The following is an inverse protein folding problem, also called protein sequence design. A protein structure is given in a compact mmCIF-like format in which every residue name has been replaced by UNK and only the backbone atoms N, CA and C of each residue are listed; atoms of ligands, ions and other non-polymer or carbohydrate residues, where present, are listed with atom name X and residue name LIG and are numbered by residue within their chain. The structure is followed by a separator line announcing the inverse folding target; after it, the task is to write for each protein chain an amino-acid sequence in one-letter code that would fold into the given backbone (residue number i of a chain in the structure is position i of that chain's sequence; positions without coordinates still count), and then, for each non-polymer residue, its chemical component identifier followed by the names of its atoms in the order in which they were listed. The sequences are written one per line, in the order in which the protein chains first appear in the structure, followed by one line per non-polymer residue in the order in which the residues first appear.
data_IF_576576934690
#
_entry.id   IF_576576934690
#
_cell.length_a   1.000
_cell.length_b   1.000
_cell.length_c   1.000
_cell.angle_alpha   90.00
_cell.angle_beta   90.00
_cell.angle_gamma   90.00
#
_symmetry.space_group_name_H-M   'P 1'
#
loop_
_entity.id
_entity.type
_entity.pdbx_description
1 polymer ?
#
# COMPACT_ATOMS: atom_id res chain seq x y z
N UNK A 1 -8.55 16.28 -5.02
CA UNK A 1 -9.04 15.19 -4.91
C UNK A 1 -8.86 14.16 -3.48
N UNK A 2 -7.10 14.43 -3.76
CA UNK A 2 -6.14 13.27 -2.43
C UNK A 2 -6.01 14.34 -1.50
N UNK A 3 -6.87 15.49 -1.32
CA UNK A 3 -5.92 16.30 -0.11
C UNK A 3 -6.21 16.39 0.92
N UNK A 4 -7.22 15.70 1.45
CA UNK A 4 -7.34 15.54 3.06
C UNK A 4 -7.86 14.04 3.42
N UNK A 5 -7.51 13.15 2.92
CA UNK A 5 -7.82 11.80 3.10
C UNK A 5 -6.58 11.55 4.40
N UNK A 6 -5.46 11.61 3.93
CA UNK A 6 -4.59 11.40 5.02
C UNK A 6 -3.39 12.65 5.01
N UNK A 7 -3.26 13.77 6.26
CA UNK A 7 -2.24 14.79 6.15
C UNK A 7 -1.39 14.34 7.10
N UNK A 8 -0.16 14.36 6.51
CA UNK A 8 1.21 14.15 7.38
C UNK A 8 2.24 14.57 7.11
N UNK A 9 2.82 15.46 7.84
CA UNK A 9 3.85 15.87 7.38
C UNK A 9 5.11 14.97 6.98
N UNK A 10 5.51 15.65 5.89
CA UNK A 10 6.91 14.77 5.66
C UNK A 10 8.00 15.00 6.32
N UNK A 11 8.29 14.54 7.04
CA UNK A 11 9.81 14.63 7.66
C UNK A 11 10.54 14.60 6.39
N UNK A 12 11.56 15.68 6.03
CA UNK A 12 12.42 15.37 5.02
C UNK A 12 13.31 14.63 5.91
N UNK A 13 14.36 13.54 5.53
CA UNK A 13 15.21 12.98 6.38
C UNK A 13 15.89 13.24 5.88
N UNK A 14 16.93 13.78 6.36
CA UNK A 14 18.55 13.94 5.70
C UNK A 14 19.02 12.73 5.14
N UNK A 15 20.18 12.78 4.56
CA UNK A 15 21.21 11.87 4.00
C UNK A 15 21.03 10.73 4.21
N UNK A 16 20.56 9.50 4.04
CA UNK A 16 20.53 8.42 4.77
C UNK A 16 21.81 7.38 4.52
N UNK A 17 22.66 6.70 5.45
CA UNK A 17 23.77 5.58 4.62
C UNK A 17 22.71 4.44 3.89
N UNK A 18 23.63 3.70 2.93
CA UNK A 18 23.32 3.13 2.25
C UNK A 18 22.51 1.82 3.09
N UNK A 19 22.97 1.67 4.34
CA UNK A 19 22.81 0.48 5.52
C UNK A 19 21.29 1.04 5.72
N UNK A 20 21.34 2.05 6.22
CA UNK A 20 20.29 2.63 6.82
C UNK A 20 18.98 2.51 5.71
N UNK A 21 19.40 3.12 4.31
CA UNK A 21 18.36 2.44 3.46
C UNK A 21 17.92 1.42 3.19
N UNK A 22 18.99 0.49 3.11
CA UNK A 22 18.17 -0.65 3.23
C UNK A 22 17.49 -1.21 4.29
N UNK A 23 17.93 -0.89 5.77
CA UNK A 23 17.18 -1.20 6.60
C UNK A 23 15.97 -0.90 7.01
N UNK A 24 15.51 0.24 6.53
CA UNK A 24 14.53 1.06 6.35
C UNK A 24 13.75 0.34 5.01
N UNK A 25 13.95 -0.13 3.88
CA UNK A 25 13.29 -0.47 3.13
C UNK A 25 12.68 -2.23 3.39
N UNK A 26 13.85 -3.09 4.12
CA UNK A 26 13.03 -4.35 4.70
C UNK A 26 12.16 -3.80 6.12
N UNK A 27 12.71 -3.26 6.83
CA UNK A 27 11.26 -2.49 8.11
C UNK A 27 10.09 -2.06 7.29
N UNK A 28 9.92 -1.68 6.16
CA UNK A 28 8.73 -1.20 5.59
C UNK A 28 8.14 -2.40 4.77
N UNK A 29 8.75 -3.19 3.92
CA UNK A 29 8.25 -4.46 4.05
C UNK A 29 7.05 -5.09 4.53
N UNK A 30 7.83 -5.58 5.39
CA UNK A 30 7.52 -6.19 6.95
C UNK A 30 5.98 -5.40 7.19
N UNK A 31 5.98 -4.23 7.19
CA UNK A 31 5.24 -2.74 7.36
C UNK A 31 4.14 -3.38 6.46
N UNK A 32 4.06 -3.64 5.13
CA UNK A 32 3.28 -3.72 3.93
C UNK A 32 3.21 -5.34 4.37
N UNK A 33 3.55 -6.07 4.98
CA UNK A 33 3.13 -7.73 4.83
C UNK A 33 2.18 -7.73 5.92
N UNK A 34 2.52 -6.99 7.43
CA UNK A 34 1.05 -6.89 7.93
C UNK A 34 0.03 -5.91 7.86
N UNK A 35 0.29 -5.22 7.63
CA UNK A 35 -0.28 -3.88 7.02
C UNK A 35 -1.58 -4.51 5.83
N UNK A 36 -1.04 -5.72 4.78
CA UNK A 36 -1.99 -6.43 4.14
C UNK A 36 -2.94 -7.04 4.52
N UNK A 37 -2.09 -8.17 5.35
CA UNK A 37 -2.98 -8.97 6.34
C UNK A 37 -4.12 -7.95 7.19
N UNK A 38 -3.47 -6.82 7.79
CA UNK A 38 -4.51 -6.24 8.87
C UNK A 38 -5.74 -5.18 7.93
N UNK A 39 -5.72 -5.25 6.89
CA UNK A 39 -6.32 -4.73 6.07
C UNK A 39 -7.59 -5.06 4.77
N UNK A 40 -6.70 -6.97 4.98
CA UNK A 40 -7.48 -7.78 4.61
C UNK A 40 -8.68 -7.96 5.64
N UNK A 41 -7.94 -8.06 6.88
CA UNK A 41 -8.89 -8.39 7.89
C UNK A 41 -10.13 -7.57 8.32
N UNK A 42 -9.93 -6.10 8.12
CA UNK A 42 -10.59 -5.19 8.11
C UNK A 42 -11.95 -5.42 6.96
N UNK A 43 -11.35 -5.75 5.93
CA UNK A 43 -12.26 -5.87 4.82
C UNK A 43 -13.42 -7.04 5.07
N UNK A 44 -12.97 -7.95 5.57
CA UNK A 44 -13.39 -9.41 5.45
C UNK A 44 -14.78 -9.02 7.18
N UNK A 45 -13.83 -8.73 7.80
CA UNK A 45 -15.13 -8.99 8.84
C UNK A 45 -15.34 -7.62 9.60
N UNK A 46 -15.00 -6.51 8.45
CA UNK A 46 -15.40 -4.88 9.64
C UNK A 46 -15.44 -4.79 11.16
N UNK A 47 -14.12 -5.48 11.62
CA UNK A 47 -14.01 -5.02 13.23
C UNK A 47 -13.27 -3.73 13.05
N UNK A 48 -12.71 -2.86 14.05
CA UNK A 48 -12.25 -1.64 14.43
C UNK A 48 -11.08 -1.70 14.55
N UNK A 49 -10.53 -0.34 13.65
CA UNK A 49 -9.14 -0.46 13.23
C UNK A 49 -8.36 -0.49 14.38
N UNK A 50 -8.23 0.29 15.24
CA UNK A 50 -7.94 0.05 16.72
C UNK A 50 -7.33 -1.41 17.35
N UNK A 51 -8.70 -2.09 17.21
CA UNK A 51 -8.58 -3.40 17.78
C UNK A 51 -7.90 -4.20 16.86
N UNK A 52 -8.00 -4.12 15.58
CA UNK A 52 -7.06 -4.97 14.57
C UNK A 52 -5.29 -4.52 14.92
N UNK A 53 -5.06 -3.31 15.05
CA UNK A 53 -3.62 -2.85 15.64
C UNK A 53 -3.18 -3.37 16.63
N UNK A 54 -4.16 -3.88 17.72
CA UNK A 54 -4.01 -4.18 19.19
C UNK A 54 -3.61 -5.39 18.81
N UNK A 55 -4.55 -6.13 18.28
CA UNK A 55 -3.91 -7.85 17.69
C UNK A 55 -2.69 -8.17 17.17
N UNK A 56 -2.79 -7.46 16.21
CA UNK A 56 -1.41 -7.62 15.35
C UNK A 56 -0.14 -7.38 16.25
N UNK A 57 0.17 -6.37 17.30
CA UNK A 57 1.39 -6.04 17.95
C UNK A 57 1.28 -6.66 18.69
N UNK A 58 0.58 -7.34 19.94
CA UNK A 58 0.17 -7.91 20.79
C UNK A 58 0.93 -9.42 20.06
N UNK A 59 0.30 -9.98 18.80
CA UNK A 59 0.88 -11.50 18.13
C UNK A 59 1.60 -11.62 17.70
N UNK A 60 2.69 -10.48 16.89
CA UNK A 60 3.98 -10.16 16.07
C UNK A 60 4.55 -9.34 16.53
N UNK A 61 5.64 -9.67 16.48
CA UNK A 61 7.32 -9.15 16.81
C UNK A 61 6.91 -7.95 16.06
N UNK A 62 7.47 -6.85 16.18
CA UNK A 62 7.09 -5.45 15.51
C UNK A 62 8.90 -4.58 15.77
N UNK A 63 9.54 -5.51 16.17
CA UNK A 63 11.38 -4.36 16.67
C UNK A 63 11.70 -4.22 15.10
N UNK A 64 11.38 -5.65 14.31
CA UNK A 64 11.97 -4.83 12.81
C UNK A 64 11.12 -4.66 11.80
N UNK A 65 10.08 -3.82 12.63
CA UNK A 65 8.85 -3.45 11.38
C UNK A 65 8.68 -1.54 12.07
N UNK A 66 8.61 -0.73 10.35
CA UNK A 66 8.12 0.26 10.69
C UNK A 66 7.08 0.35 11.20
N UNK A 67 6.79 0.61 12.13
CA UNK A 67 5.32 0.77 13.21
C UNK A 67 4.26 2.01 12.11
N UNK A 68 5.35 3.41 12.04
CA UNK A 68 4.90 4.11 11.71
C UNK A 68 4.39 3.88 10.32
N UNK A 69 4.93 3.12 9.31
CA UNK A 69 4.55 3.03 8.15
C UNK A 69 3.03 1.97 8.21
N UNK A 70 3.29 1.36 8.92
CA UNK A 70 2.41 0.42 9.16
C UNK A 70 1.17 0.82 9.76
N UNK A 71 0.84 1.39 10.23
CA UNK A 71 -0.19 2.97 11.27
C UNK A 71 -0.45 3.60 10.09
N UNK A 72 0.09 3.97 8.91
CA UNK A 72 -0.40 4.71 8.10
C UNK A 72 -0.89 3.99 6.88
N UNK A 73 -0.70 2.42 6.68
CA UNK A 73 -1.34 1.46 6.03
C UNK A 73 -2.79 1.43 6.23
N UNK A 74 -2.33 0.96 7.67
CA UNK A 74 -4.18 0.04 7.96
C UNK A 74 -5.23 1.92 8.45
N UNK A 75 -4.75 3.09 8.98
CA UNK A 75 -5.62 3.81 8.86
C UNK A 75 -5.49 4.67 7.93
N UNK A 76 -5.13 4.68 7.23
CA UNK A 76 -4.56 5.47 6.29
C UNK A 76 -6.05 5.09 4.67
N UNK A 77 -5.39 3.95 4.46
CA UNK A 77 -6.15 3.25 3.47
C UNK A 77 -7.97 3.20 3.75
N UNK A 78 -8.65 2.88 5.16
CA UNK A 78 -9.72 2.99 5.10
C UNK A 78 -9.96 4.52 5.15
N UNK A 79 -9.14 5.62 5.91
CA UNK A 79 -9.67 6.74 5.54
C UNK A 79 -9.81 7.17 4.45
N UNK A 80 -9.30 6.53 3.29
CA UNK A 80 -9.14 7.11 1.81
C UNK A 80 -10.16 6.18 0.66
N UNK A 81 -10.58 5.35 1.43
CA UNK A 81 -11.00 4.08 0.43
C UNK A 81 -12.20 4.66 -0.54
N UNK A 82 -12.80 5.40 -0.43
CA UNK A 82 -13.66 5.96 -1.44
C UNK A 82 -13.07 6.53 -2.82
N UNK A 83 -11.91 7.42 -2.22
CA UNK A 83 -10.97 8.04 -3.32
C UNK A 83 -10.17 6.81 -3.90
N UNK A 84 -9.45 6.02 -2.97
CA UNK A 84 -9.22 5.13 -3.63
C UNK A 84 -9.73 3.58 -4.94
N UNK A 85 -10.69 3.64 -4.61
CA UNK A 85 -11.51 2.91 -5.13
C UNK A 85 -12.21 3.71 -6.38
N UNK A 86 -12.50 5.10 -6.17
CA UNK A 86 -12.91 6.22 -7.34
C UNK A 86 -11.62 6.20 -8.51
N UNK A 87 -10.54 6.30 -8.01
CA UNK A 87 -9.21 6.56 -8.67
C UNK A 87 -9.22 4.78 -9.41
N UNK A 88 -9.28 3.89 -8.73
CA UNK A 88 -9.43 2.43 -9.41
C UNK A 88 -10.38 1.86 -10.36
N UNK A 89 -11.47 2.30 -10.18
CA UNK A 89 -12.33 2.03 -10.93
C UNK A 89 -12.12 1.87 -12.29
N UNK A 90 -12.27 2.96 -12.84
CA UNK A 90 -12.08 3.61 -14.24
C UNK A 90 -10.97 2.54 -15.28
N UNK A 91 -9.70 2.02 -14.15
CA UNK A 91 -8.62 1.22 -14.99
C UNK A 91 -8.72 -0.31 -14.96
N UNK A 92 -9.92 -1.07 -13.96
CA UNK A 92 -10.09 -1.60 -14.11
C UNK A 92 -11.03 -2.62 -15.34
N UNK A 93 -10.80 -3.55 -15.35
CA UNK A 93 -11.67 -4.69 -16.72
C UNK A 93 -12.74 -5.15 -16.82
N UNK A 94 -12.81 -5.03 -14.54
CA UNK A 94 -14.17 -5.72 -13.63
C UNK A 94 -15.15 -5.00 -13.38
N UNK A 95 -15.54 -5.14 -12.15
CA UNK A 95 -16.15 -4.77 -11.10
C UNK A 95 -15.33 -4.77 -9.87
N UNK A 96 -15.33 -3.43 -9.03
CA UNK A 96 -14.61 -3.97 -7.89
C UNK A 96 -14.96 -5.11 -6.70
N UNK A 97 -16.34 -5.44 -6.64
CA UNK A 97 -16.89 -6.55 -6.31
C UNK A 97 -16.60 -7.60 -7.09
N UNK A 98 -16.31 -7.71 -7.73
CA UNK A 98 -15.54 -9.55 -8.48
C UNK A 98 -14.15 -9.49 -8.22
N UNK A 99 -13.30 -8.60 -7.80
CA UNK A 99 -12.21 -8.67 -7.81
C UNK A 99 -11.64 -9.72 -6.46
N UNK A 100 -10.76 -10.66 -6.16
CA UNK A 100 -10.40 -11.36 -5.30
C UNK A 100 -10.23 -10.19 -3.90
N UNK A 101 -10.75 -10.42 -2.80
CA UNK A 101 -10.41 -9.69 -1.65
C UNK A 101 -8.76 -9.63 -1.29
N UNK A 102 -7.76 -10.25 -1.61
CA UNK A 102 -6.45 -10.15 -1.96
C UNK A 102 -5.96 -8.89 -2.19
N UNK A 103 -6.96 -9.07 -3.98
CA UNK A 103 -6.27 -8.56 -4.52
C UNK A 103 -6.74 -6.90 -4.77
N UNK A 104 -8.11 -6.81 -4.27
CA UNK A 104 -8.88 -5.46 -4.02
C UNK A 104 -8.17 -5.15 -2.78
N UNK A 105 -7.47 -5.25 -1.83
CA UNK A 105 -7.05 -4.95 -0.64
C UNK A 105 -5.24 -4.47 -1.27
N UNK A 106 -4.59 -5.12 -2.14
CA UNK A 106 -3.43 -4.95 -2.87
C UNK A 106 -3.00 -3.74 -3.80
N UNK A 107 -4.34 -3.50 -3.96
CA UNK A 107 -5.15 -2.40 -4.97
C UNK A 107 -5.26 -1.13 -4.49
N UNK A 108 -5.53 -1.31 -3.35
CA UNK A 108 -5.57 -0.36 -2.31
C UNK A 108 -4.76 0.22 -1.59
N UNK A 109 -3.94 -0.65 -1.27
CA UNK A 109 -2.35 -0.54 -0.42
C UNK A 109 -1.62 0.28 -1.72
N UNK A 110 -1.11 -0.35 -3.04
CA UNK A 110 -0.68 0.56 -4.03
C UNK A 110 -1.55 1.85 -4.18
N UNK A 111 -2.82 2.07 -4.47
CA UNK A 111 -3.29 3.48 -4.79
C UNK A 111 -2.49 4.46 -3.96
N UNK A 112 -3.18 4.03 -2.27
CA UNK A 112 -2.58 4.57 -1.21
C UNK A 112 -1.14 5.10 -1.48
N UNK A 113 -0.22 4.40 -1.49
CA UNK A 113 1.18 4.65 -1.60
C UNK A 113 1.16 5.16 -2.73
N UNK A 114 0.97 5.20 -3.96
CA UNK A 114 0.98 5.89 -4.53
C UNK A 114 0.82 7.53 -4.79
N UNK A 115 -0.50 7.15 -4.10
CA UNK A 115 -1.25 8.55 -4.06
C UNK A 115 -0.62 9.51 -2.65
N UNK A 116 -0.12 9.04 -1.63
CA UNK A 116 -0.08 9.73 -0.36
C UNK A 116 1.37 9.30 -0.07
N UNK A 117 2.18 8.68 0.13
CA UNK A 117 3.57 8.33 0.16
C UNK A 117 4.38 8.31 -1.34
N UNK A 118 4.72 9.98 -1.18
CA UNK A 118 5.65 10.17 -2.64
C UNK A 118 7.29 10.05 -2.52
N UNK A 119 7.65 9.71 -1.07
CA UNK A 119 8.86 9.72 -0.82
C UNK A 119 9.16 8.29 -1.38
N UNK A 120 8.33 7.24 -1.58
CA UNK A 120 8.32 5.91 -1.94
C UNK A 120 8.13 5.65 -3.66
N UNK A 121 9.41 5.33 -3.71
CA UNK A 121 9.59 5.62 -5.64
C UNK A 121 8.25 4.47 -6.20
N UNK A 122 7.78 4.69 -7.39
CA UNK A 122 6.63 3.79 -7.85
C UNK A 122 6.99 2.56 -8.23
N UNK A 123 8.26 2.33 -9.04
CA UNK A 123 8.57 0.61 -9.27
C UNK A 123 8.54 0.21 -7.81
N UNK A 124 9.16 0.63 -6.64
CA UNK A 124 9.01 -0.02 -5.44
C UNK A 124 7.23 0.01 -4.83
N UNK A 125 6.69 1.02 -5.22
CA UNK A 125 5.43 0.14 -4.20
C UNK A 125 4.59 -0.82 -5.54
N UNK A 126 4.88 -0.65 -6.72
CA UNK A 126 4.24 -1.81 -7.96
C UNK A 126 5.19 -3.15 -7.55
N UNK A 127 6.80 -2.90 -7.39
CA UNK A 127 7.00 -4.29 -6.87
C UNK A 127 6.88 -5.29 -5.77
N UNK A 128 6.65 -4.75 -4.62
CA UNK A 128 6.20 -5.03 -3.91
C UNK A 128 4.92 -5.46 -3.53
N UNK A 129 3.99 -5.03 -3.96
CA UNK A 129 2.20 -4.90 -4.21
C UNK A 129 2.49 -6.52 -4.98
N UNK A 130 3.28 -6.64 -5.96
CA UNK A 130 3.50 -7.84 -6.72
C UNK A 130 3.83 -8.86 -6.13
N UNK A 131 5.50 -8.71 -5.33
CA UNK A 131 5.69 -9.69 -4.42
C UNK A 131 4.18 -10.54 -3.30
N UNK A 132 3.95 -9.24 -2.98
CA UNK A 132 2.94 -9.54 -1.96
C UNK A 132 1.62 -10.73 -2.62
N UNK A 133 1.33 -10.33 -3.95
CA UNK A 133 0.59 -10.87 -4.11
C UNK A 133 0.83 -12.38 -4.83
N UNK A 134 2.21 -12.60 -5.15
CA UNK A 134 2.38 -13.97 -5.25
C UNK A 134 2.76 -14.69 -3.92
N UNK A 135 2.40 -14.08 -2.82
CA UNK A 135 2.54 -14.71 -1.46
C UNK A 135 1.58 -15.28 -1.19
N UNK A 136 0.50 -14.49 -1.29
CA UNK A 136 -0.77 -14.38 -0.57
C UNK A 136 -2.08 -14.79 -1.65
N UNK A 137 -2.01 -14.58 -3.09
CA UNK A 137 -2.77 -13.85 -4.15
C UNK A 137 -2.84 -15.75 -4.77
N UNK A 138 -3.91 -15.37 -6.10
CA UNK A 138 -4.15 -16.43 -6.89
C UNK A 138 -2.87 -16.74 -7.94
N UNK A 139 -2.63 -17.46 -8.66
CA UNK A 139 -1.69 -17.51 -9.56
C UNK A 139 -1.32 -16.44 -10.62
N UNK A 140 -2.31 -16.10 -11.27
CA UNK A 140 -1.64 -15.21 -12.02
C UNK A 140 -2.15 -13.65 -11.67
N UNK A 141 -2.33 -13.71 -10.29
CA UNK A 141 -3.15 -12.47 -9.67
C UNK A 141 -1.72 -11.32 -9.65
N UNK A 142 -0.84 -11.23 -9.42
CA UNK A 142 0.14 -10.59 -9.82
C UNK A 142 0.09 -9.85 -10.75
N UNK A 143 -0.26 -10.60 -12.11
CA UNK A 143 0.21 -9.57 -13.19
C UNK A 143 -1.12 -8.61 -13.64
N UNK A 144 -2.10 -9.12 -12.86
CA UNK A 144 -3.65 -7.94 -12.89
C UNK A 144 -3.08 -6.83 -12.25
N UNK A 145 -2.33 -7.21 -11.15
CA UNK A 145 -2.07 -5.98 -9.94
C UNK A 145 -1.35 -5.16 -10.83
N UNK A 146 0.14 -5.55 -11.06
CA UNK A 146 1.27 -5.32 -11.67
C UNK A 146 0.80 -3.73 -13.21
N UNK A 147 -0.26 -4.64 -13.72
CA UNK A 147 -0.65 -3.83 -14.72
C UNK A 147 -1.21 -2.95 -14.49
N UNK A 148 -2.66 -2.64 -13.52
CA UNK A 148 -3.57 -2.33 -12.72
C UNK A 148 -2.58 -0.77 -12.41
N UNK A 149 -1.63 -1.02 -11.44
CA UNK A 149 -0.93 -0.08 -10.35
C UNK A 149 -0.02 0.68 -11.44
N UNK A 150 0.17 -0.26 -12.91
CA UNK A 150 1.17 0.82 -13.52
C UNK A 150 0.11 1.94 -14.39
N UNK A 151 -0.42 1.82 -14.82
CA UNK A 151 -1.84 2.41 -14.80
C UNK A 151 -2.35 3.51 -13.88
N UNK A 152 -2.24 3.47 -12.32
CA UNK A 152 -2.38 4.37 -11.51
C UNK A 152 -1.38 5.02 -11.16
N UNK A 153 -0.01 4.72 -11.38
CA UNK A 153 0.97 5.57 -11.68
C UNK A 153 1.72 6.09 -12.55
N UNK A 154 1.24 6.11 -14.05
CA UNK A 154 0.88 6.91 -14.92
C UNK A 154 0.42 8.34 -14.44
N UNK A 155 -0.82 8.02 -13.85
CA UNK A 155 -1.71 9.30 -13.49
C UNK A 155 -1.42 9.62 -11.98
N UNK A 156 -0.75 9.39 -11.53
CA UNK A 156 -0.61 9.54 -9.80
C UNK A 156 0.96 10.49 -9.62
N UNK A 157 1.93 9.22 -10.76
CA UNK A 157 3.53 10.05 -10.79
C UNK A 157 3.90 10.04 -12.03
N UNK A 158 2.93 10.87 -13.16
CA UNK A 158 3.55 11.31 -14.16
C UNK A 158 5.01 12.09 -14.13
N UNK A 159 4.82 13.28 -13.25
CA UNK A 159 6.14 13.49 -13.28
C UNK A 159 7.34 13.14 -12.58
N UNK A 160 7.51 11.83 -12.23
CA UNK A 160 8.42 11.00 -11.42
C UNK A 160 8.50 10.35 -12.85
N UNK A 161 7.51 9.62 -13.35
CA UNK A 161 7.75 8.79 -14.67
C UNK A 161 8.47 9.42 -16.12
N UNK A 162 8.36 10.79 -16.15
CA UNK A 162 8.68 11.25 -17.20
C UNK A 162 9.90 12.18 -17.24
N UNK A 163 10.41 12.25 -15.52
CA UNK A 163 11.88 12.60 -15.36
C UNK A 163 12.61 11.49 -15.33
N UNK A 164 11.96 10.00 -15.69
CA UNK A 164 12.88 8.70 -15.40
C UNK A 164 13.23 8.23 -16.39
N UNK A 165 12.23 8.81 -17.85
CA UNK A 165 12.73 8.15 -18.96
C UNK A 165 13.23 9.19 -19.93
#
# INVERSE_FOLDING_TARGET
KWSACWARSADCPGQMSKAAHNTLAAERRKARHYGMQALYQWHMAGASLAAIEAEFRADYDFSHVDLEYFQALLHGVPACVDALEATLEPLLDRKLSELDPIERTLLRMGTFELAQRPDVPYKVVINEAVSLAKKFGATDGHKYISGVLDKVARELRKVEIDAAS
#
